data_IF_955178311465
#
_entry.id   IF_955178311465
#
_cell.length_a   1.000
_cell.length_b   1.000
_cell.length_c   1.000
_cell.angle_alpha   90.00
_cell.angle_beta   90.00
_cell.angle_gamma   90.00
#
_symmetry.space_group_name_H-M   'P 1'
#
loop_
_entity.id
_entity.type
_entity.pdbx_description
1 polymer ?
#
# COMPACT_ATOMS: atom_id res chain seq x y z
N UNK A 1 -1.40 69.68 -28.79
CA UNK A 1 -2.17 68.76 -29.46
C UNK A 1 -1.60 67.78 -28.73
N UNK A 2 -2.70 66.71 -27.86
CA UNK A 2 -2.50 65.52 -27.60
C UNK A 2 -3.23 64.54 -28.02
N UNK A 3 -2.90 62.88 -28.95
CA UNK A 3 -3.53 62.33 -29.29
C UNK A 3 -4.02 61.25 -28.56
N UNK A 4 -5.06 60.95 -28.19
CA UNK A 4 -5.59 60.17 -27.75
C UNK A 4 -5.56 58.53 -28.18
N UNK A 5 -4.37 57.72 -27.92
CA UNK A 5 -4.10 56.15 -28.59
C UNK A 5 -5.79 55.36 -28.37
N UNK A 6 -6.59 55.07 -28.71
CA UNK A 6 -7.39 54.42 -28.69
C UNK A 6 -6.55 52.63 -29.21
N UNK A 7 -6.66 51.76 -27.71
CA UNK A 7 -6.18 50.58 -27.95
C UNK A 7 -7.46 49.61 -29.08
N UNK A 8 -7.56 48.40 -29.78
CA UNK A 8 -8.61 48.17 -30.12
C UNK A 8 -8.44 46.81 -29.42
N UNK A 9 -10.10 46.57 -29.27
CA UNK A 9 -10.76 45.69 -28.47
C UNK A 9 -10.61 44.26 -29.10
N UNK A 10 -10.35 43.44 -28.22
CA UNK A 10 -10.43 42.02 -29.04
C UNK A 10 -11.26 41.61 -29.91
N UNK A 11 -11.13 41.21 -31.02
CA UNK A 11 -12.35 40.29 -31.82
C UNK A 11 -12.76 39.05 -30.91
N UNK A 12 -14.49 39.30 -30.61
CA UNK A 12 -15.03 37.66 -30.25
C UNK A 12 -14.72 36.71 -30.64
N UNK A 13 -14.57 35.48 -29.91
CA UNK A 13 -14.76 34.04 -30.74
C UNK A 13 -15.88 34.30 -31.91
N UNK A 14 -15.44 33.38 -33.11
CA UNK A 14 -16.68 32.95 -33.88
C UNK A 14 -17.70 31.70 -32.90
N UNK A 15 -19.19 31.49 -33.37
CA UNK A 15 -19.70 30.13 -33.02
C UNK A 15 -19.08 29.44 -33.65
N UNK A 16 -18.52 28.99 -34.95
CA UNK A 16 -17.71 28.30 -35.77
C UNK A 16 -16.69 27.23 -35.00
N UNK A 17 -15.83 28.44 -34.78
CA UNK A 17 -14.49 27.79 -33.56
C UNK A 17 -15.50 27.28 -32.23
N UNK A 18 -16.25 27.91 -31.29
CA UNK A 18 -16.59 26.65 -30.51
C UNK A 18 -17.21 26.16 -30.55
N UNK A 19 -18.14 25.37 -31.85
CA UNK A 19 -18.46 23.86 -32.23
C UNK A 19 -17.70 23.41 -32.37
N UNK A 20 -16.18 23.77 -33.24
CA UNK A 20 -15.57 23.04 -33.52
C UNK A 20 -14.42 22.16 -32.15
N UNK A 21 -14.26 23.34 -31.52
CA UNK A 21 -13.56 22.90 -30.22
C UNK A 21 -14.19 21.96 -28.99
N UNK A 22 -15.46 22.31 -28.54
CA UNK A 22 -16.15 21.46 -28.21
C UNK A 22 -16.09 20.16 -28.68
N UNK A 23 -16.47 19.96 -30.02
CA UNK A 23 -15.99 18.61 -30.87
C UNK A 23 -15.28 17.84 -30.43
N UNK A 24 -13.40 18.30 -30.65
CA UNK A 24 -12.34 18.40 -30.03
C UNK A 24 -11.81 17.60 -28.67
N UNK A 25 -12.49 18.53 -27.62
CA UNK A 25 -12.56 18.01 -26.69
C UNK A 25 -13.78 17.00 -26.35
N UNK A 26 -14.60 16.98 -27.01
CA UNK A 26 -15.34 15.58 -26.53
C UNK A 26 -14.76 14.09 -27.10
N UNK A 27 -14.10 14.40 -28.53
CA UNK A 27 -13.55 13.20 -29.16
C UNK A 27 -12.23 12.94 -28.17
N UNK A 28 -11.49 13.30 -27.27
CA UNK A 28 -9.82 13.54 -26.77
C UNK A 28 -10.38 12.97 -25.18
N UNK A 29 -11.57 13.22 -25.07
CA UNK A 29 -12.26 12.77 -23.91
C UNK A 29 -12.70 11.20 -23.83
N UNK A 30 -13.02 11.02 -24.74
CA UNK A 30 -13.34 9.96 -25.52
C UNK A 30 -12.34 9.08 -24.99
N UNK A 31 -11.02 9.13 -26.12
CA UNK A 31 -10.41 8.76 -25.76
C UNK A 31 -9.68 8.30 -24.14
N UNK A 32 -9.47 9.54 -23.53
CA UNK A 32 -8.58 9.12 -22.29
C UNK A 32 -9.24 8.23 -21.38
N UNK A 33 -10.86 8.15 -21.33
CA UNK A 33 -11.87 7.06 -20.75
C UNK A 33 -11.15 6.16 -20.92
N UNK A 34 -11.02 5.64 -22.40
CA UNK A 34 -11.02 4.20 -22.67
C UNK A 34 -9.90 3.67 -22.32
N UNK A 35 -8.65 4.67 -22.00
CA UNK A 35 -7.22 3.87 -21.67
C UNK A 35 -6.95 4.28 -20.39
N UNK A 36 -7.43 4.39 -19.32
CA UNK A 36 -7.37 4.28 -18.00
C UNK A 36 -8.53 3.65 -17.47
N UNK A 37 -7.23 2.43 -16.89
CA UNK A 37 -8.15 1.14 -16.28
C UNK A 37 -8.33 1.73 -14.72
N UNK A 38 -9.19 2.24 -14.04
CA UNK A 38 -9.44 2.61 -12.78
C UNK A 38 -8.72 1.75 -11.56
N UNK A 39 -9.72 0.78 -11.99
CA UNK A 39 -9.54 -0.81 -11.52
C UNK A 39 -7.82 -1.35 -11.06
N UNK A 40 -7.13 -1.22 -12.16
CA UNK A 40 -6.14 -1.34 -12.34
C UNK A 40 -5.28 -0.09 -11.42
N UNK A 41 -5.21 1.00 -11.52
CA UNK A 41 -4.75 2.27 -10.52
C UNK A 41 -5.01 1.69 -9.16
N UNK A 42 -5.96 1.52 -8.92
CA UNK A 42 -6.70 1.15 -7.12
C UNK A 42 -5.36 0.14 -6.73
N UNK A 43 -5.76 -0.78 -7.65
CA UNK A 43 -4.67 -2.34 -7.07
C UNK A 43 -3.33 -2.01 -6.83
N UNK A 44 -2.84 -0.94 -8.10
CA UNK A 44 -1.44 -0.83 -8.04
C UNK A 44 -1.34 0.18 -6.94
N UNK A 45 -2.13 0.73 -6.38
CA UNK A 45 -1.82 2.07 -4.83
C UNK A 45 -1.73 1.12 -3.88
N UNK A 46 -2.53 -0.14 -3.97
CA UNK A 46 -3.02 -0.97 -2.55
C UNK A 46 -1.74 -1.82 -2.59
N UNK A 47 -1.32 -2.40 -3.99
CA UNK A 47 0.02 -2.67 -3.89
C UNK A 47 1.52 -2.13 -3.23
N UNK A 48 1.24 -0.85 -3.48
CA UNK A 48 2.53 0.17 -2.74
C UNK A 48 2.11 -0.15 -1.73
N UNK A 49 0.83 0.28 -0.98
CA UNK A 49 0.58 0.38 0.59
C UNK A 49 1.50 -1.17 1.24
N UNK A 50 0.79 -2.11 0.39
CA UNK A 50 1.67 -3.62 0.86
C UNK A 50 2.65 -3.89 1.10
N UNK A 51 3.49 -2.88 0.11
CA UNK A 51 5.11 -3.03 0.10
C UNK A 51 5.54 -2.06 1.37
N UNK A 52 4.94 -0.90 1.42
CA UNK A 52 5.79 0.00 2.55
C UNK A 52 5.01 -0.93 3.72
N UNK A 53 3.97 -1.32 4.14
CA UNK A 53 3.36 -2.41 5.13
C UNK A 53 4.58 -3.56 5.74
N UNK A 54 4.87 -4.22 4.72
CA UNK A 54 5.99 -5.47 4.62
C UNK A 54 7.20 -5.10 4.95
N UNK A 55 7.88 -3.88 4.07
CA UNK A 55 8.61 -3.57 4.63
C UNK A 55 8.67 -2.73 5.95
N UNK A 56 7.73 -2.23 6.75
CA UNK A 56 7.03 -1.43 8.58
C UNK A 56 7.39 -2.90 9.31
N UNK A 57 6.59 -3.71 8.77
CA UNK A 57 6.79 -4.89 9.68
C UNK A 57 8.27 -5.63 10.03
N UNK A 58 8.72 -5.93 8.72
CA UNK A 58 9.91 -6.41 8.91
C UNK A 58 11.12 -5.44 9.26
N UNK A 59 10.92 -4.43 9.64
CA UNK A 59 11.82 -3.33 10.10
C UNK A 59 11.63 -3.67 11.72
N UNK A 60 10.21 -3.81 12.16
CA UNK A 60 10.17 -3.55 13.49
C UNK A 60 10.58 -4.83 14.23
N UNK A 61 10.39 -5.87 13.64
CA UNK A 61 11.00 -7.28 13.75
C UNK A 61 12.41 -6.96 13.98
N UNK A 62 12.73 -6.72 12.46
CA UNK A 62 14.65 -6.65 13.08
C UNK A 62 14.78 -5.68 14.21
N UNK A 63 14.59 -4.28 14.47
CA UNK A 63 14.49 -3.39 15.63
C UNK A 63 14.61 -4.67 17.10
N UNK A 64 13.59 -5.23 16.85
CA UNK A 64 13.89 -5.65 18.58
C UNK A 64 14.02 -6.90 18.23
N UNK A 65 14.99 -7.56 17.70
CA UNK A 65 15.79 -8.85 17.61
C UNK A 65 17.06 -7.84 17.97
N UNK A 66 17.18 -6.83 17.46
CA UNK A 66 18.37 -5.83 17.32
C UNK A 66 18.58 -5.42 18.99
N UNK A 67 17.21 -4.94 19.69
CA UNK A 67 17.70 -4.91 20.70
C UNK A 67 17.45 -5.71 22.12
N UNK A 68 17.15 -6.94 21.54
CA UNK A 68 16.85 -7.87 22.61
C UNK A 68 18.01 -9.19 22.11
N UNK A 69 19.26 -8.67 21.94
CA UNK A 69 20.56 -9.64 21.71
C UNK A 69 20.52 -10.18 21.21
N UNK A 70 19.77 -10.56 19.58
CA UNK A 70 19.07 -11.22 18.65
C UNK A 70 18.00 -12.32 19.16
N UNK A 71 17.42 -12.19 20.08
CA UNK A 71 16.55 -12.94 20.28
C UNK A 71 15.09 -12.26 20.15
N UNK A 72 13.87 -12.96 19.53
CA UNK A 72 12.60 -12.14 18.90
C UNK A 72 12.05 -12.14 20.37
N UNK A 73 11.83 -13.34 21.11
CA UNK A 73 10.80 -13.96 22.23
C UNK A 73 11.70 -12.59 23.56
N UNK A 74 10.71 -12.60 24.52
CA UNK A 74 11.18 -12.50 26.03
C UNK A 74 9.88 -13.58 26.90
N UNK A 75 10.34 -12.80 27.78
CA UNK A 75 10.05 -13.34 29.24
C UNK A 75 8.61 -12.88 29.89
N UNK A 76 8.06 -11.38 29.19
CA UNK A 76 6.46 -10.99 29.86
C UNK A 76 5.83 -11.00 28.70
N UNK A 77 5.94 -10.15 27.37
CA UNK A 77 4.55 -9.94 26.47
C UNK A 77 4.91 -10.71 25.16
N UNK A 78 5.96 -10.86 24.40
CA UNK A 78 6.37 -11.89 23.45
C UNK A 78 7.53 -13.00 23.55
N UNK A 79 6.24 -13.96 24.18
CA UNK A 79 7.18 -15.61 24.94
C UNK A 79 6.87 -16.39 23.55
N UNK A 80 6.53 -16.23 22.60
CA UNK A 80 6.10 -17.33 21.29
C UNK A 80 7.37 -16.73 20.38
N UNK A 81 8.09 -18.03 20.13
CA UNK A 81 8.99 -17.69 18.98
C UNK A 81 8.38 -17.52 17.29
N UNK A 82 8.84 -16.46 16.36
CA UNK A 82 8.53 -16.80 15.18
C UNK A 82 8.38 -17.86 14.62
N UNK A 83 7.06 -18.43 13.92
CA UNK A 83 6.13 -19.31 13.48
C UNK A 83 7.86 -19.75 12.01
N UNK A 84 7.74 -21.53 12.35
CA UNK A 84 8.76 -21.93 10.91
C UNK A 84 7.46 -21.67 9.76
N UNK A 85 6.61 -21.91 9.98
CA UNK A 85 5.99 -22.28 8.57
C UNK A 85 4.79 -20.53 8.34
N UNK A 86 4.42 -20.19 6.98
CA UNK A 86 3.72 -18.98 6.62
C UNK A 86 2.71 -19.30 7.52
N UNK A 87 2.44 -18.30 8.92
CA UNK A 87 1.16 -17.92 9.81
C UNK A 87 0.59 -16.44 9.47
N UNK A 88 -0.35 -16.73 9.64
CA UNK A 88 -1.45 -15.02 9.32
C UNK A 88 -0.78 -13.94 10.73
N UNK A 89 -0.19 -13.15 10.07
CA UNK A 89 -0.31 -12.10 11.89
C UNK A 89 -2.01 -11.63 11.63
N UNK A 90 -2.54 -11.89 12.92
CA UNK A 90 -3.57 -11.96 13.47
C UNK A 90 -3.65 -12.43 14.94
N UNK A 91 -4.67 -11.43 15.82
CA UNK A 91 -4.79 -12.01 17.18
C UNK A 91 -5.29 -13.42 17.55
N UNK A 92 -5.59 -14.18 16.80
CA UNK A 92 -5.97 -15.53 16.77
C UNK A 92 -4.77 -16.47 16.42
N UNK A 93 -3.56 -16.26 15.31
CA UNK A 93 -2.98 -17.00 14.85
C UNK A 93 -1.23 -16.38 15.39
N UNK A 94 -1.24 -16.08 15.09
CA UNK A 94 -0.05 -14.96 15.41
C UNK A 94 0.07 -13.50 15.37
N UNK A 95 -0.39 -13.34 17.38
CA UNK A 95 -0.44 -11.73 17.51
C UNK A 95 0.62 -10.90 18.01
N UNK A 96 1.45 -10.63 16.34
CA UNK A 96 2.83 -10.13 16.66
C UNK A 96 2.22 -8.42 17.14
N UNK A 97 1.12 -8.12 17.45
CA UNK A 97 0.74 -6.53 18.21
C UNK A 97 1.37 -6.56 19.57
N UNK A 98 1.58 -7.36 20.29
CA UNK A 98 1.89 -7.94 21.82
C UNK A 98 3.54 -7.40 21.81
N UNK A 99 4.09 -7.78 20.62
CA UNK A 99 5.57 -8.05 20.56
C UNK A 99 6.33 -6.68 20.24
N UNK A 100 5.59 -6.05 19.35
CA UNK A 100 6.05 -5.16 18.37
C UNK A 100 5.28 -3.63 18.83
N UNK A 101 3.92 -3.00 19.21
CA UNK A 101 3.25 -2.36 19.76
C UNK A 101 3.57 -1.98 21.25
N UNK A 102 3.70 -0.90 21.45
CA UNK A 102 4.10 0.66 20.68
C UNK A 102 5.17 0.83 20.40
N UNK A 103 6.06 -0.42 20.92
CA UNK A 103 7.44 0.06 21.12
C UNK A 103 8.28 0.25 19.54
N UNK A 104 8.22 -0.44 18.75
CA UNK A 104 8.98 -0.92 17.69
C UNK A 104 8.07 -0.44 16.29
N UNK A 105 6.70 -0.02 16.64
CA UNK A 105 5.99 0.38 15.53
C UNK A 105 4.38 0.87 15.83
N UNK A 106 4.05 1.90 15.76
CA UNK A 106 2.94 2.82 16.54
C UNK A 106 1.48 2.04 16.55
N UNK A 107 1.28 1.49 15.54
CA UNK A 107 0.60 0.44 15.33
C UNK A 107 0.40 -0.67 14.08
N UNK A 108 -0.16 -1.89 14.18
CA UNK A 108 0.59 -2.84 12.96
C UNK A 108 -0.41 -2.64 12.07
N UNK A 109 0.61 -2.68 10.58
CA UNK A 109 -0.38 -2.24 9.53
C UNK A 109 -1.38 -3.36 9.39
N UNK A 110 -2.36 -2.93 8.28
CA UNK A 110 -3.18 -4.32 7.98
C UNK A 110 -3.56 -4.06 6.45
N UNK A 111 -3.89 -4.62 5.75
CA UNK A 111 -4.21 -5.19 4.67
C UNK A 111 -5.11 -3.90 3.93
N UNK A 112 -4.90 -3.72 3.04
CA UNK A 112 -6.14 -2.10 2.86
C UNK A 112 -7.54 -2.95 2.25
N UNK A 113 -7.56 -4.58 1.73
CA UNK A 113 -8.46 -4.91 0.94
C UNK A 113 -8.94 -6.23 1.82
N UNK A 114 -8.03 -7.04 2.53
CA UNK A 114 -8.82 -8.27 2.85
C UNK A 114 -8.14 -8.08 5.09
N UNK A 115 -7.45 -6.91 5.40
CA UNK A 115 -7.17 -6.98 6.87
C UNK A 115 -8.59 -6.44 7.57
N UNK A 116 -8.67 -6.60 9.02
CA UNK A 116 -9.67 -6.40 9.54
C UNK A 116 -8.89 -6.05 11.30
N UNK A 117 -9.98 -4.94 11.47
CA UNK A 117 -9.49 -4.77 12.86
C UNK A 117 -11.07 -4.64 13.95
N UNK A 118 -11.55 -5.27 14.83
CA UNK A 118 -12.24 -5.22 15.54
C UNK A 118 -11.90 -4.86 17.56
N UNK A 119 -11.78 -3.58 17.96
CA UNK A 119 -11.25 -3.40 18.85
C UNK A 119 -9.78 -4.47 19.14
N UNK A 120 -9.63 -5.03 20.02
CA UNK A 120 -8.48 -6.04 19.97
C UNK A 120 -8.32 -6.57 19.06
N UNK A 121 -9.10 -7.62 18.68
CA UNK A 121 -9.32 -8.87 17.92
C UNK A 121 -9.04 -8.27 16.37
N UNK A 122 -8.09 -8.72 15.51
CA UNK A 122 -7.79 -8.19 14.63
C UNK A 122 -7.15 -9.29 13.59
N UNK A 123 -6.93 -8.98 12.02
CA UNK A 123 -6.16 -10.15 11.29
C UNK A 123 -5.29 -8.92 10.37
N UNK A 124 -4.61 -9.16 10.11
CA UNK A 124 -3.21 -7.71 9.51
C UNK A 124 -3.55 -8.31 8.21
N UNK A 125 -4.09 -9.61 7.53
CA UNK A 125 -3.94 -10.01 6.04
C UNK A 125 -2.77 -10.07 6.07
N UNK A 126 -1.32 -10.18 6.34
CA UNK A 126 0.12 -10.07 6.25
C UNK A 126 0.19 -11.51 6.84
N UNK A 127 1.33 -12.40 6.56
CA UNK A 127 1.98 -13.79 6.94
C UNK A 127 3.36 -13.27 7.17
N UNK A 128 3.50 -14.05 8.39
CA UNK A 128 4.90 -14.24 8.79
C UNK A 128 5.00 -15.68 8.94
N UNK A 129 6.82 -15.82 8.75
CA UNK A 129 7.62 -17.01 8.48
C UNK A 129 8.97 -16.81 8.92
N UNK A 130 9.32 -17.80 10.11
CA UNK A 130 10.97 -17.68 9.89
C UNK A 130 11.54 -19.34 9.63
N UNK A 131 12.36 -18.90 8.60
CA UNK A 131 13.05 -20.49 7.57
C UNK A 131 14.26 -20.72 8.81
N UNK A 132 13.77 -22.03 9.26
CA UNK A 132 14.30 -23.00 10.22
C UNK A 132 16.15 -22.83 10.41
N UNK A 133 16.63 -22.89 8.91
CA UNK A 133 17.90 -23.55 8.71
C UNK A 133 18.51 -22.19 8.20
N UNK A 134 18.07 -20.66 8.30
CA UNK A 134 18.70 -19.45 7.50
C UNK A 134 18.69 -18.45 9.04
N UNK A 135 17.13 -18.16 9.73
CA UNK A 135 17.09 -17.59 10.34
C UNK A 135 16.58 -16.66 9.94
N UNK A 136 16.63 -16.47 8.32
CA UNK A 136 15.80 -15.38 7.93
C UNK A 136 14.33 -15.45 8.24
N UNK A 137 13.40 -14.28 8.18
CA UNK A 137 12.15 -13.95 8.23
C UNK A 137 12.04 -13.14 6.92
N UNK A 138 10.59 -13.98 6.98
CA UNK A 138 9.25 -13.36 5.55
C UNK A 138 8.47 -12.96 6.03
N UNK A 139 8.05 -11.69 5.54
CA UNK A 139 6.41 -11.20 5.17
C UNK A 139 5.87 -11.19 4.17
N UNK A 140 4.92 -11.51 4.12
CA UNK A 140 4.18 -11.79 2.91
C UNK A 140 2.84 -10.84 2.89
N UNK A 141 2.47 -10.02 1.62
CA UNK A 141 1.09 -10.17 1.47
C UNK A 141 0.49 -10.83 0.73
N UNK A 142 -0.24 -11.92 0.96
CA UNK A 142 -0.72 -12.88 -0.31
C UNK A 142 -2.00 -12.08 -1.28
N UNK A 143 -2.69 -11.06 -0.53
CA UNK A 143 -3.77 -9.96 -1.39
C UNK A 143 -2.94 -9.13 -2.06
N UNK A 144 -1.72 -9.92 -2.55
CA UNK A 144 -1.12 -8.73 -3.26
C UNK A 144 -1.58 -9.07 -4.81
N UNK A 145 -1.43 -10.38 -4.72
CA UNK A 145 -2.11 -10.92 -6.23
C UNK A 145 -3.35 -10.54 -7.25
N UNK A 146 -3.47 -9.71 -7.29
CA UNK A 146 -4.84 -8.59 -7.34
C UNK A 146 -5.04 -8.95 -8.84
N UNK A 147 -6.87 -9.40 -9.15
CA UNK A 147 -6.36 -9.69 -10.33
C UNK A 147 -6.71 -8.57 -11.30
N UNK A 148 -7.10 -7.33 -10.61
CA UNK A 148 -6.78 -6.03 -12.00
C UNK A 148 -6.08 -5.89 -12.53
N UNK A 149 -4.66 -6.82 -11.89
CA UNK A 149 -2.91 -6.50 -12.39
C UNK A 149 -3.00 -8.36 -13.00
N UNK A 150 -2.18 -7.80 -14.15
CA UNK A 150 -2.18 -9.17 -15.35
C UNK A 150 -0.35 -9.55 -14.83
N UNK A 151 -0.48 -10.98 -14.23
CA UNK A 151 0.34 -11.48 -14.05
C UNK A 151 1.07 -11.60 -12.18
N UNK A 152 -0.38 -10.52 -11.90
CA UNK A 152 0.37 -10.23 -10.35
C UNK A 152 0.69 -11.71 -9.56
N UNK A 153 1.40 -11.26 -8.12
CA UNK A 153 1.84 -12.37 -7.60
C UNK A 153 1.84 -11.80 -6.16
N UNK A 154 2.11 -12.62 -5.35
CA UNK A 154 2.01 -12.28 -3.70
C UNK A 154 3.53 -11.76 -3.66
N UNK A 155 3.68 -10.46 -2.63
CA UNK A 155 4.55 -9.65 -2.48
C UNK A 155 4.81 -10.20 -1.22
N UNK A 156 6.25 -10.93 -1.28
CA UNK A 156 7.05 -11.32 0.58
C UNK A 156 8.55 -10.81 0.09
N UNK A 157 9.05 -10.48 1.46
CA UNK A 157 10.09 -10.04 1.18
C UNK A 157 10.90 -10.36 2.92
N UNK A 158 11.82 -11.02 2.64
CA UNK A 158 12.88 -11.68 3.01
C UNK A 158 14.14 -11.08 3.74
N UNK A 159 14.17 -10.93 4.92
CA UNK A 159 15.52 -10.39 5.11
C UNK A 159 16.26 -11.40 6.60
#
# INVERSE_FOLDING_TARGET
MHQKRTTPLPFGFTLIEILVVIGMIAVLAGIVLTAINPLRQFALARNAQRASDVNAILNAIGQRIAENQGVFTDASDCIRPLPNTSTDISSSAFDLRTCLVPSYISELPIDPSAGTLSGATYDSGYTVTQASSTGRITICAPNAAESAIVDSQPYCLTR
#
